data_IF_188306672296
#
_entry.id   IF_188306672296
#
_cell.length_a   1.000
_cell.length_b   1.000
_cell.length_c   1.000
_cell.angle_alpha   90.00
_cell.angle_beta   90.00
_cell.angle_gamma   90.00
#
_symmetry.space_group_name_H-M   'P 1'
#
loop_
_entity.id
_entity.type
_entity.pdbx_description
1 polymer ?
#
# COMPACT_ATOMS: atom_id res chain seq x y z
N UNK A 1 -24.52 -14.85 -1.49
CA UNK A 1 -22.89 -14.86 -0.61
C UNK A 1 -21.95 -15.20 -1.72
N UNK A 2 -20.92 -15.25 -1.65
CA UNK A 2 -19.90 -15.72 -2.35
C UNK A 2 -18.61 -15.53 -1.61
N UNK A 3 -18.41 -17.36 -1.36
CA UNK A 3 -17.59 -17.10 0.37
C UNK A 3 -16.66 -18.75 -0.21
N UNK A 4 -15.34 -18.82 -0.28
CA UNK A 4 -14.23 -19.86 -0.67
C UNK A 4 -13.86 -19.49 -1.95
N UNK A 5 -13.71 -18.13 -2.25
CA UNK A 5 -12.95 -18.25 -3.68
C UNK A 5 -11.74 -18.06 -3.81
N UNK A 6 -10.97 -19.11 -4.56
CA UNK A 6 -9.38 -19.14 -4.58
C UNK A 6 -9.46 -18.63 -6.35
N UNK A 7 -8.12 -17.80 -6.68
CA UNK A 7 -7.93 -17.07 -8.02
C UNK A 7 -6.44 -17.47 -7.89
N UNK A 8 -5.29 -17.83 -8.90
CA UNK A 8 -3.93 -18.24 -8.81
C UNK A 8 -3.52 -18.06 -10.34
N UNK A 9 -2.69 -17.87 -10.36
CA UNK A 9 -1.40 -18.25 -11.94
C UNK A 9 -1.63 -17.47 -12.40
N UNK A 10 -2.23 -16.32 -12.43
CA UNK A 10 -2.56 -15.46 -14.07
C UNK A 10 -1.40 -14.45 -14.36
N UNK A 11 -1.13 -14.11 -15.03
CA UNK A 11 -0.25 -13.27 -16.13
C UNK A 11 -1.50 -12.42 -16.75
N UNK A 12 -1.36 -11.10 -16.93
CA UNK A 12 -2.23 -9.90 -17.54
C UNK A 12 -0.88 -9.08 -17.96
N UNK A 13 -1.42 -8.37 -19.10
CA UNK A 13 -0.48 -7.47 -20.01
C UNK A 13 -1.76 -7.18 -20.17
N UNK A 14 -0.69 -5.63 -19.86
CA UNK A 14 -1.72 -3.95 -20.41
C UNK A 14 -2.89 -4.33 -20.15
N UNK A 15 -3.55 -4.43 -18.66
CA UNK A 15 -4.75 -4.39 -18.46
C UNK A 15 -4.98 -2.93 -17.81
N UNK A 16 -6.19 -2.80 -17.49
CA UNK A 16 -6.57 -1.42 -16.90
C UNK A 16 -6.01 -1.13 -15.38
N UNK A 17 -6.34 -1.98 -14.73
CA UNK A 17 -6.59 -2.36 -13.26
C UNK A 17 -6.01 -3.90 -13.42
N UNK A 18 -5.50 -3.83 -12.15
CA UNK A 18 -5.27 -6.01 -12.14
C UNK A 18 -6.19 -6.97 -10.96
N UNK A 19 -6.65 -5.85 -10.23
CA UNK A 19 -7.23 -6.74 -8.95
C UNK A 19 -8.21 -5.95 -8.79
N UNK A 20 -9.73 -6.30 -8.87
CA UNK A 20 -10.71 -5.20 -8.53
C UNK A 20 -12.02 -6.15 -7.98
N UNK A 21 -12.47 -6.06 -6.32
CA UNK A 21 -13.08 -6.86 -5.51
C UNK A 21 -13.83 -5.71 -5.48
N UNK A 22 -15.66 -5.73 -5.05
CA UNK A 22 -16.26 -5.04 -5.26
C UNK A 22 -17.64 -5.71 -4.25
N UNK A 23 -18.25 -5.15 -3.49
CA UNK A 23 -19.43 -5.76 -3.13
C UNK A 23 -20.33 -4.46 -3.05
N UNK A 24 -21.07 -4.59 -3.96
CA UNK A 24 -22.69 -3.56 -3.46
C UNK A 24 -23.57 -4.03 -3.40
N UNK A 25 -24.88 -2.76 -3.58
CA UNK A 25 -25.77 -3.53 -3.38
C UNK A 25 -27.01 -2.97 -4.81
N UNK A 26 -27.26 -3.87 -5.68
CA UNK A 26 -28.10 -3.88 -6.57
C UNK A 26 -29.70 -3.13 -6.21
N UNK A 27 -30.03 -2.28 -6.96
CA UNK A 27 -31.19 -2.08 -6.90
C UNK A 27 -32.45 -2.83 -7.02
N UNK A 28 -33.46 -2.85 -5.85
CA UNK A 28 -34.46 -3.68 -5.79
C UNK A 28 -33.75 -4.99 -4.68
N UNK A 29 -32.51 -4.95 -4.41
CA UNK A 29 -32.29 -6.18 -3.52
C UNK A 29 -33.05 -6.13 -1.92
N UNK A 30 -33.05 -6.75 -1.12
CA UNK A 30 -33.68 -7.20 -0.39
C UNK A 30 -32.98 -6.96 0.76
N UNK A 31 -31.37 -7.70 0.68
CA UNK A 31 -30.38 -8.01 1.16
C UNK A 31 -29.39 -7.41 1.12
N UNK A 32 -28.55 -7.06 1.52
CA UNK A 32 -26.58 -6.60 1.28
C UNK A 32 -26.56 -8.40 0.51
N UNK A 33 -25.55 -8.36 -0.08
CA UNK A 33 -24.38 -9.30 -0.30
C UNK A 33 -23.66 -9.59 0.58
N UNK A 34 -22.46 -10.93 0.49
CA UNK A 34 -21.54 -11.23 1.36
C UNK A 34 -20.59 -11.70 0.30
N UNK A 35 -19.52 -10.61 0.70
CA UNK A 35 -18.43 -11.44 0.03
C UNK A 35 -16.73 -11.68 1.10
N UNK A 36 -16.29 -13.03 1.30
CA UNK A 36 -15.39 -13.18 2.26
C UNK A 36 -14.50 -14.59 1.67
N UNK A 37 -13.98 -14.74 2.67
CA UNK A 37 -13.12 -15.98 2.39
C UNK A 37 -12.38 -16.19 0.77
N UNK A 38 -11.83 -15.24 0.50
CA UNK A 38 -10.92 -14.78 -1.13
C UNK A 38 -9.49 -14.57 -1.13
N UNK A 39 -8.70 -15.50 -1.69
CA UNK A 39 -7.69 -16.23 -1.80
C UNK A 39 -7.09 -15.60 -2.91
N UNK A 40 -6.23 -14.43 -3.40
CA UNK A 40 -5.42 -14.15 -4.92
C UNK A 40 -4.53 -14.58 -4.63
N UNK A 41 -3.55 -15.19 -5.44
CA UNK A 41 -2.01 -15.58 -5.62
C UNK A 41 -1.66 -15.39 -6.85
N UNK A 42 -0.35 -15.34 -6.07
CA UNK A 42 0.53 -16.01 -7.83
C UNK A 42 0.14 -15.03 -9.03
N UNK A 43 0.04 -13.48 -9.15
CA UNK A 43 -0.56 -12.85 -9.75
C UNK A 43 0.51 -12.24 -10.66
N UNK A 44 1.05 -12.09 -12.05
CA UNK A 44 2.05 -10.80 -12.64
C UNK A 44 0.88 -9.86 -13.52
N UNK A 45 0.97 -8.92 -13.18
CA UNK A 45 0.26 -7.74 -14.00
C UNK A 45 1.11 -6.72 -14.22
N UNK A 46 1.15 -6.57 -15.81
CA UNK A 46 1.05 -4.53 -16.08
C UNK A 46 0.48 -3.83 -16.75
N UNK A 47 -0.36 -2.74 -16.08
CA UNK A 47 -1.30 -1.71 -15.96
C UNK A 47 -1.03 -0.74 -17.05
N UNK A 48 -1.91 -0.14 -17.70
CA UNK A 48 -1.83 0.50 -18.30
C UNK A 48 -2.69 1.68 -17.98
N UNK A 49 -3.25 2.19 -17.11
CA UNK A 49 -3.92 3.07 -16.29
C UNK A 49 -3.11 3.39 -14.91
N UNK A 50 -2.92 4.70 -14.46
CA UNK A 50 -3.35 5.08 -12.82
C UNK A 50 -4.17 4.42 -12.00
N UNK A 51 -5.42 4.10 -12.31
CA UNK A 51 -6.49 3.27 -11.03
C UNK A 51 -6.17 2.25 -11.02
N UNK A 52 -5.72 2.49 -9.33
CA UNK A 52 -5.45 1.34 -8.76
C UNK A 52 -5.99 -0.01 -8.55
N UNK A 53 -5.30 -1.01 -8.14
CA UNK A 53 -6.28 -2.14 -7.56
C UNK A 53 -7.31 -1.71 -6.14
N UNK A 54 -8.02 -2.64 -6.42
CA UNK A 54 -9.37 -2.27 -5.13
C UNK A 54 -9.78 -3.45 -4.53
N UNK A 55 -10.31 -3.23 -2.92
CA UNK A 55 -11.06 -4.35 -2.26
C UNK A 55 -11.85 -3.41 -1.53
N UNK A 56 -13.29 -3.16 -2.13
CA UNK A 56 -14.49 -1.81 -1.80
C UNK A 56 -15.68 -2.39 -1.78
N UNK A 57 -15.88 -2.35 -0.47
CA UNK A 57 -17.64 -2.42 0.44
C UNK A 57 -18.29 -1.71 -0.04
N UNK A 58 -19.36 -1.81 0.98
CA UNK A 58 -20.65 -0.63 1.06
C UNK A 58 -20.81 -0.30 2.31
N UNK A 59 -21.25 0.81 2.99
CA UNK A 59 -21.63 0.64 4.58
C UNK A 59 -22.71 0.09 4.61
N UNK A 60 -22.30 -0.99 5.87
CA UNK A 60 -23.24 -2.11 5.78
C UNK A 60 -22.95 -3.41 5.24
N UNK A 61 -22.18 -3.02 4.09
CA UNK A 61 -21.94 -4.42 3.43
C UNK A 61 -20.36 -4.61 3.33
N UNK A 62 -19.88 -5.56 4.05
CA UNK A 62 -18.06 -5.72 5.21
C UNK A 62 -17.86 -6.91 3.70
N UNK A 63 -16.80 -6.29 2.87
CA UNK A 63 -15.60 -7.44 2.18
C UNK A 63 -15.08 -8.36 3.80
N UNK A 64 -14.83 -9.32 3.74
CA UNK A 64 -14.16 -10.11 5.06
C UNK A 64 -13.56 -11.20 4.45
N UNK A 65 -12.02 -11.42 5.32
CA UNK A 65 -10.79 -12.29 5.50
C UNK A 65 -10.75 -12.45 3.45
N UNK A 66 -9.72 -11.41 3.30
CA UNK A 66 -8.80 -11.65 2.08
C UNK A 66 -7.60 -11.76 1.81
N UNK A 67 -6.73 -12.10 1.49
CA UNK A 67 -5.81 -12.71 1.50
C UNK A 67 -5.43 -12.62 -0.01
N UNK A 68 -3.91 -11.54 -0.20
CA UNK A 68 -3.58 -11.18 -1.56
C UNK A 68 -2.38 -11.86 -1.06
N UNK A 69 -1.51 -12.24 -1.85
CA UNK A 69 -0.28 -13.18 -1.96
C UNK A 69 0.57 -13.08 -3.23
N UNK A 70 2.50 -12.66 -3.58
CA UNK A 70 2.77 -13.59 -4.15
C UNK A 70 2.45 -12.45 -5.54
N UNK A 71 1.71 -11.34 -5.79
CA UNK A 71 1.65 -10.33 -6.42
C UNK A 71 2.61 -9.28 -6.81
N UNK A 72 2.83 -9.44 -8.47
CA UNK A 72 3.74 -8.49 -8.44
C UNK A 72 3.25 -7.69 -9.67
N UNK A 73 3.07 -6.31 -9.94
CA UNK A 73 2.31 -5.03 -10.42
C UNK A 73 3.05 -4.00 -10.80
N UNK A 74 3.21 -4.18 -12.33
CA UNK A 74 3.80 -2.98 -12.93
C UNK A 74 2.79 -1.45 -13.47
N UNK A 75 3.09 -0.91 -13.29
CA UNK A 75 2.00 0.39 -12.79
C UNK A 75 2.58 2.02 -13.64
N UNK A 76 1.68 2.82 -14.65
CA UNK A 76 2.35 3.54 -15.06
C UNK A 76 3.17 4.61 -14.33
N UNK A 77 2.54 5.01 -12.96
CA UNK A 77 2.59 6.40 -12.05
C UNK A 77 1.76 7.06 -12.55
N UNK A 78 2.45 8.36 -12.39
CA UNK A 78 1.23 9.55 -12.45
C UNK A 78 0.07 9.97 -11.69
N UNK A 79 0.16 9.70 -10.49
CA UNK A 79 -0.95 9.91 -9.72
C UNK A 79 -0.43 11.49 -8.90
N UNK A 80 -1.36 12.32 -8.74
CA UNK A 80 -0.76 13.62 -7.87
C UNK A 80 -1.80 13.94 -6.78
N UNK A 81 -1.59 14.82 -5.92
CA UNK A 81 -1.17 15.23 -4.85
C UNK A 81 -3.00 15.41 -4.53
N UNK A 82 -3.76 16.07 -5.76
CA UNK A 82 -5.19 15.97 -5.62
C UNK A 82 -6.05 14.39 -5.91
N UNK A 83 -5.07 13.52 -6.56
CA UNK A 83 -5.91 12.12 -6.60
C UNK A 83 -5.20 11.22 -5.10
N UNK A 84 -4.24 11.87 -4.74
CA UNK A 84 -3.90 11.54 -3.44
C UNK A 84 -4.77 11.77 -1.99
N UNK A 85 -5.50 12.55 -2.13
CA UNK A 85 -6.35 13.32 -0.98
C UNK A 85 -8.00 13.41 -1.56
N UNK A 86 -8.37 12.90 -2.90
CA UNK A 86 -9.61 12.23 -3.61
C UNK A 86 -10.47 11.56 -2.45
N UNK A 87 -11.67 12.26 -2.08
CA UNK A 87 -12.65 12.01 -1.85
C UNK A 87 -13.31 11.10 -3.03
N UNK A 88 -13.59 9.77 -2.11
CA UNK A 88 -14.19 8.59 -3.57
C UNK A 88 -15.43 8.31 -2.95
N UNK A 89 -16.40 8.34 -3.56
CA UNK A 89 -17.89 8.50 -3.19
C UNK A 89 -18.10 6.75 -2.72
N UNK A 90 -19.72 6.53 -2.23
CA UNK A 90 -19.74 5.31 -1.88
C UNK A 90 -20.12 4.60 -3.51
N UNK A 91 -20.76 4.69 -4.23
CA UNK A 91 -21.67 4.07 -5.28
C UNK A 91 -22.32 2.88 -5.37
N UNK A 92 -23.02 3.33 -4.03
CA UNK A 92 -23.69 1.79 -3.44
C UNK A 92 -24.63 0.89 -5.04
N UNK A 93 -25.47 1.39 -5.78
CA UNK A 93 -26.07 0.75 -7.03
C UNK A 93 -25.33 1.06 -7.64
N UNK A 94 -23.92 1.14 -8.19
CA UNK A 94 -23.10 1.51 -9.59
C UNK A 94 -23.03 -0.05 -10.08
N UNK A 95 -23.24 0.11 -11.04
CA UNK A 95 -22.16 -0.90 -11.72
C UNK A 95 -20.95 -1.23 -11.59
N UNK A 96 -20.65 -2.45 -11.30
CA UNK A 96 -19.37 -2.64 -11.13
C UNK A 96 -18.37 -2.92 -11.94
N UNK A 97 -17.64 -2.00 -11.97
CA UNK A 97 -16.56 -1.77 -13.31
C UNK A 97 -15.03 -1.12 -12.47
N UNK A 98 -13.88 -1.10 -12.64
CA UNK A 98 -12.79 -0.75 -11.70
C UNK A 98 -12.22 0.96 -12.12
N UNK A 99 -13.08 1.31 -13.16
CA UNK A 99 -13.15 2.81 -12.93
C UNK A 99 -14.59 3.95 -13.05
N UNK A 100 -15.24 3.00 -11.89
CA UNK A 100 -16.80 3.76 -11.53
C UNK A 100 -16.60 4.67 -10.44
N UNK A 101 -15.50 4.86 -10.00
CA UNK A 101 -15.32 6.05 -9.35
C UNK A 101 -15.27 7.27 -9.75
N UNK A 102 -14.96 7.48 -11.02
CA UNK A 102 -14.68 8.42 -11.51
C UNK A 102 -13.90 9.17 -11.24
N UNK A 103 -12.49 8.90 -10.69
CA UNK A 103 -11.43 9.02 -9.96
C UNK A 103 -10.69 8.01 -9.99
N UNK A 104 -9.22 8.57 -10.22
CA UNK A 104 -8.03 8.22 -9.51
C UNK A 104 -7.74 7.65 -8.37
N UNK A 105 -7.86 6.72 -7.88
CA UNK A 105 -8.11 6.16 -6.42
C UNK A 105 -6.75 6.68 -5.19
N UNK A 106 -6.98 6.71 -4.03
CA UNK A 106 -6.03 7.88 -4.20
C UNK A 106 -4.63 6.95 -2.97
N UNK A 107 -4.50 5.89 -3.49
CA UNK A 107 -3.23 4.64 -3.70
C UNK A 107 -3.03 4.80 -5.21
N UNK A 108 -1.69 4.04 -5.35
CA UNK A 108 -1.26 4.06 -7.01
C UNK A 108 -1.47 2.02 -6.46
N UNK A 109 -1.24 1.32 -5.34
CA UNK A 109 -1.60 -0.07 -5.40
C UNK A 109 -2.54 -0.82 -5.36
N UNK A 110 -3.01 -0.16 -3.61
CA UNK A 110 -4.09 -0.87 -2.85
C UNK A 110 -4.98 0.13 -2.47
N UNK A 111 -6.32 0.27 -3.30
CA UNK A 111 -7.14 1.41 -2.23
C UNK A 111 -8.10 0.22 -1.64
N UNK A 112 -8.11 0.10 -0.55
CA UNK A 112 -9.03 -0.41 0.29
C UNK A 112 -10.14 -0.36 1.60
N UNK A 113 -11.49 -0.57 1.41
CA UNK A 113 -12.53 0.23 2.52
C UNK A 113 -13.70 -0.83 2.36
N UNK A 114 -14.02 -0.81 3.84
CA UNK A 114 -15.53 -1.21 4.19
C UNK A 114 -15.11 -2.83 4.05
N UNK A 115 -13.79 -2.93 4.71
CA UNK A 115 -13.55 -4.44 4.63
C UNK A 115 -12.71 -5.09 6.36
N UNK A 116 -12.73 -6.02 6.27
CA UNK A 116 -12.27 -6.69 7.28
C UNK A 116 -11.11 -7.53 7.11
N UNK A 117 -9.86 -8.06 7.89
CA UNK A 117 -9.31 -9.01 7.54
C UNK A 117 -8.33 -9.05 6.41
N UNK A 118 -7.93 -7.97 5.91
CA UNK A 118 -7.30 -7.80 4.36
C UNK A 118 -6.12 -8.01 4.65
N UNK A 119 -5.19 -8.92 4.24
CA UNK A 119 -4.10 -9.31 4.02
C UNK A 119 -3.13 -9.74 3.10
N UNK A 120 -2.20 -8.69 3.06
CA UNK A 120 -1.12 -8.58 1.53
C UNK A 120 0.09 -9.32 2.06
N UNK A 121 0.63 -10.65 1.47
CA UNK A 121 1.89 -10.72 1.71
C UNK A 121 2.31 -11.06 0.21
N UNK A 122 3.39 -10.79 0.50
CA UNK A 122 5.07 -10.76 -0.73
C UNK A 122 3.89 -9.72 -2.46
N UNK A 123 3.44 -8.97 -2.16
CA UNK A 123 2.51 -8.11 -2.92
C UNK A 123 3.87 -6.90 -3.24
N UNK A 124 4.09 -6.28 -4.76
CA UNK A 124 5.29 -5.96 -5.40
C UNK A 124 4.55 -4.90 -6.23
N UNK A 125 5.00 -3.81 -6.15
CA UNK A 125 4.67 -2.73 -7.22
C UNK A 125 6.14 -2.33 -7.80
N UNK A 126 5.76 -2.23 -9.35
CA UNK A 126 6.95 -1.44 -10.14
C UNK A 126 6.15 0.11 -11.12
N UNK A 127 7.20 0.61 -10.24
CA UNK A 127 6.45 1.89 -11.26
C UNK A 127 7.19 2.45 -11.71
N UNK A 128 6.88 2.81 -13.69
CA UNK A 128 7.35 3.03 -14.61
C UNK A 128 7.78 4.72 -14.82
N UNK A 129 6.78 5.35 -13.87
CA UNK A 129 6.70 7.04 -13.49
C UNK A 129 6.38 7.26 -12.32
N UNK A 130 6.97 8.39 -11.77
CA UNK A 130 6.79 9.31 -10.75
C UNK A 130 4.77 8.96 -10.14
N UNK A 131 5.08 8.49 -8.97
CA UNK A 131 3.46 8.79 -8.19
C UNK A 131 3.69 9.15 -7.10
N UNK A 132 2.87 10.22 -6.65
CA UNK A 132 2.66 11.22 -5.09
C UNK A 132 1.75 10.44 -4.36
N UNK A 133 1.14 9.41 -4.69
CA UNK A 133 0.02 8.77 -3.73
C UNK A 133 1.01 7.39 -2.92
N UNK A 134 0.13 7.27 -2.02
CA UNK A 134 0.56 5.77 -1.30
C UNK A 134 0.54 4.27 -2.29
N UNK A 135 1.30 3.69 -1.80
CA UNK A 135 1.24 1.86 -2.13
C UNK A 135 0.06 1.51 -1.62
N UNK A 136 -0.57 1.41 -0.29
CA UNK A 136 -1.84 1.48 0.47
C UNK A 136 -2.29 2.40 0.96
N UNK A 137 -4.00 2.50 0.86
CA UNK A 137 -4.63 3.30 1.74
C UNK A 137 -5.81 2.42 2.09
N UNK A 138 -6.31 2.55 3.22
CA UNK A 138 -7.20 1.73 4.11
C UNK A 138 -8.05 2.82 4.60
N UNK A 139 -9.16 2.70 4.27
CA UNK A 139 -10.19 3.39 4.54
C UNK A 139 -11.50 2.70 5.27
N UNK A 140 -12.04 2.69 6.16
CA UNK A 140 -12.56 2.04 7.64
C UNK A 140 -12.81 0.55 7.17
N UNK A 141 -11.46 0.15 7.65
CA UNK A 141 -10.55 -1.37 7.43
C UNK A 141 -10.23 -1.33 9.35
N UNK A 142 -10.62 -3.12 9.16
CA UNK A 142 -10.34 -3.78 10.41
C UNK A 142 -9.30 -4.93 10.03
N UNK A 143 -8.25 -4.73 10.92
CA UNK A 143 -7.62 -6.32 11.12
C UNK A 143 -6.99 -6.67 9.44
N UNK A 144 -6.34 -4.84 8.83
CA UNK A 144 -6.04 -5.17 7.61
C UNK A 144 -4.20 -5.13 8.28
N UNK A 145 -3.28 -6.08 7.31
CA UNK A 145 -1.91 -6.54 7.54
C UNK A 145 -1.19 -6.31 6.10
N UNK A 146 -0.48 -5.72 6.25
CA UNK A 146 0.87 -5.93 5.18
C UNK A 146 2.32 -6.82 5.81
N UNK A 147 2.44 -8.05 5.38
CA UNK A 147 3.03 -9.16 5.64
C UNK A 147 4.21 -9.13 4.26
N UNK A 148 5.43 -9.51 4.60
CA UNK A 148 6.43 -10.35 3.45
C UNK A 148 6.50 -9.57 2.33
N UNK A 149 6.56 -7.94 2.32
CA UNK A 149 7.22 -7.01 1.74
C UNK A 149 7.22 -5.72 2.92
N UNK A 150 8.38 -5.49 2.53
CA UNK A 150 9.08 -4.23 2.80
C UNK A 150 8.49 -3.51 1.72
N UNK A 151 7.79 -2.46 2.31
CA UNK A 151 8.23 -1.47 1.13
C UNK A 151 9.53 -1.85 1.04
N UNK A 152 9.82 -2.20 0.06
CA UNK A 152 12.11 -1.67 -0.30
C UNK A 152 11.47 0.04 -1.14
N UNK A 153 11.35 0.48 -0.75
CA UNK A 153 12.35 2.00 -1.42
C UNK A 153 13.41 2.32 -1.92
N UNK A 154 13.48 0.74 -3.31
CA UNK A 154 15.03 0.82 -3.66
C UNK A 154 15.20 2.40 -4.41
N UNK A 155 15.51 3.29 -3.10
CA UNK A 155 16.80 3.85 -3.14
C UNK A 155 18.13 2.66 -3.26
N UNK A 156 18.94 2.77 -4.28
CA UNK A 156 20.14 1.92 -4.41
C UNK A 156 21.19 2.24 -2.94
N UNK A 157 20.74 3.10 -2.27
CA UNK A 157 21.43 4.02 -0.93
C UNK A 157 20.87 3.04 0.60
N UNK A 158 19.76 2.41 -0.12
CA UNK A 158 18.77 2.01 1.60
C UNK A 158 18.10 1.07 1.85
N UNK A 159 17.40 0.18 2.27
CA UNK A 159 15.89 -0.69 2.30
C UNK A 159 15.53 0.20 3.68
N UNK A 160 13.69 0.12 3.44
CA UNK A 160 13.03 0.35 4.98
C UNK A 160 12.17 -0.80 4.58
N UNK A 161 11.99 -0.97 6.38
CA UNK A 161 10.67 -2.07 6.22
C UNK A 161 10.14 -1.88 7.70
N UNK A 162 9.01 -2.48 7.32
CA UNK A 162 7.95 -2.86 9.16
C UNK A 162 8.16 -3.80 9.42
N UNK A 163 8.36 -4.13 10.58
CA UNK A 163 8.33 -5.86 11.02
C UNK A 163 7.80 -5.24 12.75
N UNK A 164 6.64 -6.03 13.36
CA UNK A 164 5.94 -6.32 14.41
C UNK A 164 6.00 -4.91 15.24
N UNK A 165 5.47 -3.77 14.31
CA UNK A 165 5.45 -2.40 14.74
C UNK A 165 6.75 -1.91 15.06
N UNK A 166 7.63 -2.25 14.49
CA UNK A 166 9.18 -1.56 14.49
C UNK A 166 9.46 -1.35 13.37
N UNK A 167 9.68 0.18 13.05
CA UNK A 167 10.21 0.69 11.36
C UNK A 167 12.26 -0.02 11.51
N UNK A 168 12.48 -0.60 10.61
CA UNK A 168 13.90 -0.86 10.47
C UNK A 168 14.43 -0.31 8.74
N UNK A 169 15.51 -0.03 9.17
CA UNK A 169 16.43 0.82 8.36
C UNK A 169 17.64 0.06 7.93
N UNK A 170 17.69 -0.65 6.95
CA UNK A 170 19.12 -0.73 6.42
C UNK A 170 19.54 -0.19 5.17
N UNK A 171 20.76 0.93 5.87
CA UNK A 171 22.01 1.23 4.74
C UNK A 171 21.96 0.52 3.82
N UNK A 172 22.64 0.67 2.24
CA UNK A 172 23.37 0.06 1.84
C UNK A 172 24.42 0.48 1.42
N UNK A 173 24.78 1.90 2.24
CA UNK A 173 25.95 2.33 1.75
C UNK A 173 26.78 2.35 2.70
N UNK A 174 28.00 3.02 2.77
CA UNK A 174 29.15 2.19 3.59
C UNK A 174 29.45 3.64 4.44
N UNK A 175 28.96 4.72 3.93
CA UNK A 175 28.64 5.93 5.04
C UNK A 175 28.00 6.48 5.01
N UNK A 176 26.77 6.48 5.76
CA UNK A 176 25.76 7.66 6.33
C UNK A 176 26.00 8.41 7.22
N UNK A 177 25.66 9.51 7.46
CA UNK A 177 26.68 10.46 8.77
C UNK A 177 25.13 10.46 9.47
N UNK A 178 23.54 10.86 9.20
CA UNK A 178 22.75 11.02 10.44
C UNK A 178 21.74 10.08 9.71
N UNK A 179 20.92 9.53 10.39
CA UNK A 179 19.10 9.44 10.38
C UNK A 179 18.21 10.29 11.04
N UNK A 180 17.49 10.57 10.33
CA UNK A 180 16.52 11.44 11.43
C UNK A 180 14.97 10.51 11.19
N UNK A 181 13.85 10.66 12.10
CA UNK A 181 12.20 10.06 11.52
C UNK A 181 11.81 11.20 12.20
N UNK A 182 10.99 11.72 11.64
CA UNK A 182 10.16 13.08 11.81
C UNK A 182 8.45 12.72 11.70
N UNK A 183 7.52 13.16 12.45
CA UNK A 183 6.57 12.76 12.24
C UNK A 183 5.75 14.19 11.54
N UNK A 184 4.71 14.22 10.81
CA UNK A 184 4.08 15.18 10.34
C UNK A 184 3.76 16.68 10.35
N UNK A 185 3.81 17.10 11.92
CA UNK A 185 3.93 17.86 12.58
C UNK A 185 5.60 18.50 12.89
N UNK A 186 6.70 17.65 11.78
CA UNK A 186 7.66 18.24 11.80
C UNK A 186 8.57 17.53 13.75
N UNK A 187 7.95 16.73 14.49
CA UNK A 187 8.93 15.95 15.59
C UNK A 187 9.17 15.10 15.39
N UNK A 188 10.85 15.34 15.51
CA UNK A 188 11.76 14.29 15.75
C UNK A 188 11.43 13.20 16.50
N UNK A 189 10.95 11.67 16.12
CA UNK A 189 10.83 10.96 17.11
C UNK A 189 12.24 10.24 17.02
N UNK A 190 13.00 9.88 15.65
CA UNK A 190 14.50 9.50 16.39
C UNK A 190 15.36 10.25 15.60
N UNK A 191 16.41 10.29 15.88
CA UNK A 191 17.50 10.92 15.84
C UNK A 191 19.04 9.91 15.68
N UNK A 192 19.78 9.08 15.20
CA UNK A 192 21.16 9.15 15.24
C UNK A 192 22.23 9.54 14.19
N UNK A 193 23.47 9.74 14.99
CA UNK A 193 24.74 9.87 14.27
C UNK A 193 25.30 8.31 14.16
N UNK A 194 26.11 8.17 12.65
CA UNK A 194 27.21 7.21 13.01
C UNK A 194 28.53 8.14 12.89
N UNK A 195 29.07 7.57 13.94
CA UNK A 195 30.96 7.61 14.29
C UNK A 195 31.39 6.88 13.79
N UNK A 196 32.25 7.03 12.70
CA UNK A 196 33.06 5.53 12.37
C UNK A 196 32.33 4.62 11.39
N UNK A 197 33.43 3.48 10.99
CA UNK A 197 32.82 2.28 10.67
C UNK A 197 32.90 1.37 10.70
N UNK A 198 31.27 1.23 11.15
CA UNK A 198 30.41 -0.04 11.84
C UNK A 198 29.83 -0.64 10.76
N UNK A 199 30.53 -2.24 11.12
CA UNK A 199 29.73 -3.25 10.26
C UNK A 199 28.26 -3.50 10.48
N UNK A 200 27.62 -3.31 11.58
CA UNK A 200 26.07 -3.30 11.74
C UNK A 200 25.94 -2.53 10.92
N UNK A 201 24.82 -2.29 10.53
CA UNK A 201 24.15 -0.58 9.78
C UNK A 201 22.45 -0.69 9.78
N UNK A 202 22.05 -2.18 10.87
CA UNK A 202 20.05 -2.23 10.93
C UNK A 202 19.90 -1.29 12.03
N UNK A 203 18.96 -0.21 11.72
CA UNK A 203 18.55 0.77 12.73
C UNK A 203 16.84 0.05 12.97
N UNK A 204 16.70 0.06 14.19
CA UNK A 204 15.26 -0.65 14.69
C UNK A 204 14.80 0.82 15.32
N UNK A 205 13.51 0.94 14.71
CA UNK A 205 13.14 2.13 15.60
C UNK A 205 11.33 1.86 15.84
N UNK A 206 11.08 1.75 17.24
CA UNK A 206 9.53 1.77 17.96
C UNK A 206 8.58 3.16 17.63
N UNK A 207 7.86 3.02 16.92
CA UNK A 207 7.23 4.32 16.32
C UNK A 207 6.39 4.25 17.70
N UNK A 208 5.55 5.94 18.29
CA UNK A 208 5.19 5.61 18.94
C UNK A 208 3.30 5.77 18.83
N UNK A 209 3.16 5.75 17.43
CA UNK A 209 1.72 5.43 17.38
C UNK A 209 1.76 5.29 15.08
N UNK A 210 0.38 5.22 15.00
CA UNK A 210 0.19 4.91 13.73
C UNK A 210 0.21 6.44 12.60
N UNK A 211 1.10 6.37 11.56
CA UNK A 211 0.77 7.65 10.83
C UNK A 211 1.72 8.14 10.16
N UNK A 212 1.88 9.07 9.31
CA UNK A 212 2.91 9.43 8.46
C UNK A 212 4.35 9.91 8.75
N UNK A 213 5.36 9.19 8.64
CA UNK A 213 6.68 9.63 9.25
C UNK A 213 7.72 10.28 7.72
N UNK A 214 8.57 10.83 8.22
CA UNK A 214 9.24 11.22 7.16
C UNK A 214 10.68 10.97 7.08
N UNK A 215 11.55 10.02 6.84
CA UNK A 215 12.89 9.38 7.33
C UNK A 215 13.39 10.35 6.28
N UNK A 216 14.64 11.31 6.81
CA UNK A 216 15.79 11.72 6.45
C UNK A 216 17.26 10.89 6.42
N UNK A 217 17.83 10.71 5.51
CA UNK A 217 19.28 10.26 5.30
C UNK A 217 20.27 10.90 5.29
N UNK A 218 21.40 11.60 6.11
CA UNK A 218 22.68 12.59 5.67
C UNK A 218 23.61 11.73 4.78
N UNK A 219 23.89 11.54 3.44
CA UNK A 219 25.13 10.49 3.43
C UNK A 219 26.19 11.73 3.01
N UNK A 220 27.29 11.39 2.84
CA UNK A 220 28.53 12.25 1.97
C UNK A 220 27.98 12.72 0.67
N UNK A 221 27.31 11.84 -0.18
CA UNK A 221 26.11 12.66 -1.31
C UNK A 221 25.26 13.47 -0.93
N UNK A 222 24.60 13.56 -0.09
CA UNK A 222 23.75 14.51 0.19
C UNK A 222 22.64 14.05 1.02
N UNK A 223 21.84 14.49 1.11
CA UNK A 223 20.29 13.97 1.72
C UNK A 223 19.35 13.00 1.17
N UNK A 224 18.27 11.61 1.22
CA UNK A 224 17.75 11.57 0.99
C UNK A 224 16.98 11.11 1.52
N UNK A 225 15.87 11.59 1.26
CA UNK A 225 14.13 11.82 1.89
C UNK A 225 13.15 10.71 1.65
N UNK A 226 12.51 10.27 2.91
CA UNK A 226 11.47 9.57 2.09
C UNK A 226 10.15 9.55 3.11
N UNK A 227 9.16 9.59 2.30
CA UNK A 227 7.62 9.27 3.08
C UNK A 227 7.65 7.92 4.09
N UNK A 228 6.94 7.26 4.71
CA UNK A 228 7.09 6.07 5.39
C UNK A 228 5.31 6.41 6.26
N UNK A 229 4.43 5.32 5.98
CA UNK A 229 3.31 5.62 6.50
C UNK A 229 3.18 4.00 7.69
N UNK A 230 3.29 4.51 8.74
CA UNK A 230 3.04 3.18 10.07
C UNK A 230 1.16 3.05 10.06
N UNK A 231 0.88 1.60 9.86
CA UNK A 231 -0.71 1.78 9.72
C UNK A 231 -0.99 0.77 10.87
#
# INVERSE_FOLDING_TARGET
VLDGVTISNIQMKDVHTAIFLRLGKREGSAKMSELKNVVISDIKATCVSKVASSIVGVPGGIIDNVLIKNVEITLPGGGTINDANASIPEMIDAYPESNMFGKALPAYGFYVRHANNVKFENVKFNLTGADVRPDYVFDDVTGGEITGISPIVEGKDFQITFQNGSLNILPNVENYIKVDVIDISGKTIYSTRQNGNTTNNNINIDLPERGIYIISIQTDKGNIVRKVIYQ
#
